data_IF_978597263001
#
_entry.id   IF_978597263001
#
_cell.length_a   1.000
_cell.length_b   1.000
_cell.length_c   1.000
_cell.angle_alpha   90.00
_cell.angle_beta   90.00
_cell.angle_gamma   90.00
#
_symmetry.space_group_name_H-M   'P 1'
#
loop_
_entity.id
_entity.type
_entity.pdbx_description
1 polymer ?
#
# COMPACT_ATOMS: atom_id res chain seq x y z
N UNK A 1 36.04 8.93 18.71
CA UNK A 1 35.53 7.49 18.84
C UNK A 1 36.02 7.11 20.40
N UNK A 2 35.61 6.88 21.22
CA UNK A 2 36.11 6.36 22.46
C UNK A 2 35.72 4.62 22.45
N UNK A 3 36.90 4.08 22.71
CA UNK A 3 36.57 2.85 22.07
C UNK A 3 35.88 1.71 23.75
N UNK A 4 34.43 1.68 23.62
CA UNK A 4 33.84 0.86 24.34
C UNK A 4 34.04 -0.43 24.48
N UNK A 5 34.89 -1.06 25.18
CA UNK A 5 34.69 -2.37 25.88
C UNK A 5 35.82 -3.23 25.43
N UNK A 6 36.77 -3.93 26.45
CA UNK A 6 37.96 -5.00 26.16
C UNK A 6 37.23 -6.13 24.77
N UNK A 7 37.74 -6.02 23.75
CA UNK A 7 37.95 -6.81 23.15
C UNK A 7 38.95 -8.11 23.60
N UNK A 8 37.99 -9.12 24.13
CA UNK A 8 38.68 -10.71 24.94
C UNK A 8 38.71 -11.06 23.02
N UNK A 9 39.96 -12.11 23.28
CA UNK A 9 40.04 -13.37 22.19
C UNK A 9 39.10 -14.28 21.88
N UNK A 10 38.14 -14.03 22.09
CA UNK A 10 37.12 -15.24 21.84
C UNK A 10 35.98 -14.33 21.15
N UNK A 11 36.43 -12.85 20.41
CA UNK A 11 35.55 -11.93 19.94
C UNK A 11 34.20 -11.74 20.36
N UNK A 12 33.82 -11.33 21.88
CA UNK A 12 33.13 -11.00 22.95
C UNK A 12 33.58 -9.26 22.45
N UNK A 13 32.42 -8.45 22.96
CA UNK A 13 31.97 -6.67 23.12
C UNK A 13 31.41 -6.95 24.25
N UNK A 14 31.81 -6.29 25.63
CA UNK A 14 31.40 -5.74 26.68
C UNK A 14 30.69 -4.59 26.48
N UNK A 15 29.66 -4.16 27.19
CA UNK A 15 29.18 -3.09 27.07
C UNK A 15 28.37 -2.58 28.01
N UNK A 16 27.83 -1.28 28.85
CA UNK A 16 26.94 -0.89 29.75
C UNK A 16 25.60 -1.31 29.46
N UNK A 17 25.00 -1.81 29.90
CA UNK A 17 23.45 -2.15 29.49
C UNK A 17 22.65 -0.40 30.04
N UNK A 18 21.74 0.14 29.01
CA UNK A 18 21.05 1.19 29.44
C UNK A 18 19.56 0.86 30.11
N UNK A 19 19.01 -0.66 30.30
CA UNK A 19 18.08 -1.16 30.68
C UNK A 19 18.40 -2.75 30.76
N UNK A 20 17.32 -3.73 30.76
CA UNK A 20 17.31 -4.85 30.69
C UNK A 20 17.37 -4.94 29.55
N UNK A 21 17.98 -6.19 29.01
CA UNK A 21 18.24 -6.68 27.82
C UNK A 21 18.36 -8.69 27.88
N UNK A 22 16.90 -8.93 26.68
CA UNK A 22 16.74 -10.43 26.92
C UNK A 22 18.05 -10.81 25.99
N UNK A 23 17.53 -12.08 26.96
CA UNK A 23 18.95 -12.93 25.88
C UNK A 23 18.36 -13.31 24.07
N UNK A 24 19.30 -13.46 23.03
CA UNK A 24 19.31 -13.40 21.92
C UNK A 24 18.34 -12.37 21.00
N UNK A 25 18.04 -11.24 22.00
CA UNK A 25 17.64 -9.88 21.59
C UNK A 25 18.69 -8.90 20.67
N UNK A 26 18.53 -8.37 19.50
CA UNK A 26 19.39 -7.61 19.13
C UNK A 26 19.89 -6.13 19.60
N UNK A 27 20.94 -5.45 19.63
CA UNK A 27 21.33 -4.37 20.58
C UNK A 27 21.71 -3.56 19.69
N UNK A 28 21.66 -1.94 20.16
CA UNK A 28 22.16 -0.98 19.78
C UNK A 28 22.75 -0.09 21.02
N UNK A 29 23.44 0.29 20.07
CA UNK A 29 24.71 1.55 20.91
C UNK A 29 23.90 2.85 21.07
N UNK A 30 23.92 3.25 22.22
CA UNK A 30 23.51 4.65 22.49
C UNK A 30 24.41 6.04 22.41
N UNK A 31 23.89 7.20 22.43
CA UNK A 31 24.71 8.00 22.19
C UNK A 31 25.30 8.80 23.41
N UNK A 32 25.23 7.52 24.74
CA UNK A 32 26.29 7.73 25.84
C UNK A 32 27.14 6.61 25.67
N UNK A 33 27.05 6.05 25.44
CA UNK A 33 28.00 4.70 24.91
C UNK A 33 27.10 3.05 25.43
N UNK A 34 26.38 3.33 25.91
CA UNK A 34 25.22 2.64 26.99
C UNK A 34 24.70 1.61 25.76
N UNK A 35 24.08 0.05 26.17
CA UNK A 35 23.38 -0.18 25.19
C UNK A 35 22.39 -0.86 25.76
N UNK A 36 21.20 -0.66 24.73
CA UNK A 36 19.98 -0.89 24.77
C UNK A 36 19.40 -1.91 23.92
N UNK A 37 18.23 -2.68 24.50
CA UNK A 37 17.64 -3.93 23.30
C UNK A 37 17.28 -3.22 22.34
N UNK A 38 16.89 -3.59 21.16
CA UNK A 38 16.41 -3.04 20.01
C UNK A 38 15.05 -2.73 20.53
N UNK A 39 14.13 -2.05 20.52
CA UNK A 39 12.84 -1.60 21.07
C UNK A 39 11.96 -1.90 19.40
N UNK A 40 11.67 -3.11 19.08
CA UNK A 40 10.67 -2.52 17.98
C UNK A 40 9.08 -2.49 18.46
N UNK A 41 8.36 -2.19 17.91
CA UNK A 41 6.84 -2.14 18.61
C UNK A 41 6.54 -3.70 17.74
N UNK A 42 5.73 -4.59 18.49
CA UNK A 42 5.07 -5.08 17.92
C UNK A 42 4.09 -5.17 17.17
N UNK A 43 3.99 -6.12 16.27
CA UNK A 43 2.68 -5.95 15.64
C UNK A 43 1.46 -5.89 16.01
N UNK A 44 0.37 -5.11 15.52
CA UNK A 44 -0.73 -4.77 16.32
C UNK A 44 -2.07 -4.87 15.45
N UNK A 45 -3.03 -5.42 15.93
CA UNK A 45 -4.55 -5.62 15.15
C UNK A 45 -5.62 -4.38 15.79
N UNK A 46 -6.27 -3.93 15.60
CA UNK A 46 -7.40 -3.05 15.95
C UNK A 46 -8.56 -4.32 16.08
N UNK A 47 -9.48 -3.61 16.77
CA UNK A 47 -10.62 -4.00 16.68
C UNK A 47 -11.82 -3.53 15.26
N UNK A 48 -12.65 -5.14 14.90
CA UNK A 48 -13.05 -4.02 13.89
C UNK A 48 -14.22 -3.20 14.31
N UNK A 49 -14.43 -2.22 13.50
CA UNK A 49 -16.08 -1.27 13.11
C UNK A 49 -16.36 -1.59 12.10
N UNK A 50 -17.79 -1.38 12.02
CA UNK A 50 -18.48 -1.39 11.03
C UNK A 50 -19.44 -0.34 10.57
N UNK A 51 -19.41 0.07 9.58
CA UNK A 51 -20.65 0.85 9.32
C UNK A 51 -22.27 0.17 8.53
N UNK A 52 -23.01 0.99 8.83
CA UNK A 52 -24.69 -0.02 8.65
C UNK A 52 -24.76 0.29 7.09
N UNK A 53 -24.62 0.24 6.31
CA UNK A 53 -24.38 0.06 5.22
C UNK A 53 -24.18 -0.98 4.49
N UNK A 54 -24.95 -2.08 3.27
CA UNK A 54 -24.32 -2.83 2.72
C UNK A 54 -23.68 -2.91 1.79
N UNK A 55 -22.56 -3.41 1.31
CA UNK A 55 -21.75 -3.28 0.22
C UNK A 55 -21.80 -4.26 -0.49
N UNK A 56 -22.00 -3.53 -2.25
CA UNK A 56 -22.44 -4.47 -2.93
C UNK A 56 -20.78 -4.89 -4.32
N UNK A 57 -19.62 -3.69 -3.87
CA UNK A 57 -18.38 -3.53 -4.49
C UNK A 57 -17.58 -2.97 -4.04
N UNK A 58 -16.43 -2.45 -4.74
CA UNK A 58 -15.25 -1.62 -4.57
C UNK A 58 -14.75 -0.84 -3.52
N UNK A 59 -14.02 -0.88 -2.57
CA UNK A 59 -13.63 0.42 -1.84
C UNK A 59 -12.00 1.17 -2.37
N UNK A 60 -12.04 2.25 -2.11
CA UNK A 60 -11.12 3.00 -1.65
C UNK A 60 -10.76 4.12 -0.41
N UNK A 61 -9.63 3.93 0.29
CA UNK A 61 -9.40 4.55 1.24
C UNK A 61 -8.31 5.65 1.17
N UNK A 62 -8.79 6.92 1.93
CA UNK A 62 -7.96 7.87 1.42
C UNK A 62 -7.18 8.87 2.63
N UNK A 63 -6.49 9.20 2.67
CA UNK A 63 -5.73 9.72 4.54
C UNK A 63 -5.39 11.33 3.60
N UNK A 64 -6.39 11.92 4.64
CA UNK A 64 -6.59 12.95 4.50
C UNK A 64 -5.64 13.75 5.98
N UNK A 65 -4.32 14.43 5.43
CA UNK A 65 -3.21 14.41 6.22
C UNK A 65 -3.57 15.78 6.65
N UNK A 66 -3.98 16.53 6.46
CA UNK A 66 -4.52 18.08 6.76
C UNK A 66 -5.36 17.75 8.22
N UNK A 67 -6.57 16.84 7.91
CA UNK A 67 -7.48 16.86 9.49
C UNK A 67 -7.04 15.30 10.04
N UNK A 68 -5.81 14.75 9.70
CA UNK A 68 -5.65 12.90 10.22
C UNK A 68 -6.57 12.38 10.40
N UNK A 69 -7.87 11.98 9.41
CA UNK A 69 -8.39 11.17 9.19
C UNK A 69 -8.55 10.53 7.75
N UNK A 70 -9.01 9.16 8.19
CA UNK A 70 -9.10 8.58 6.32
C UNK A 70 -10.51 8.77 5.88
N UNK A 71 -10.97 8.73 4.70
CA UNK A 71 -12.35 8.96 3.56
C UNK A 71 -12.74 7.36 3.07
N UNK A 72 -13.48 6.51 3.57
CA UNK A 72 -13.26 5.13 3.21
C UNK A 72 -14.63 5.70 2.46
N UNK A 73 -14.62 5.37 1.03
CA UNK A 73 -15.62 5.16 -0.53
C UNK A 73 -16.31 3.74 -0.57
N UNK A 74 -17.00 3.51 -0.75
CA UNK A 74 -17.36 2.17 -0.98
C UNK A 74 -18.71 2.29 -1.95
N UNK A 75 -18.98 1.58 -2.88
CA UNK A 75 -19.98 1.03 -3.40
C UNK A 75 -21.25 0.53 -2.93
N UNK A 76 -22.36 0.60 -2.96
CA UNK A 76 -23.75 0.21 -2.84
C UNK A 76 -24.68 -0.09 -4.61
N UNK A 77 -25.52 -1.20 -3.64
CA UNK A 77 -26.37 -1.50 -5.26
C UNK A 77 -26.72 -0.51 -6.13
N UNK A 78 -26.83 0.70 -5.50
CA UNK A 78 -27.33 2.16 -6.65
C UNK A 78 -26.35 3.40 -5.77
N UNK A 79 -25.55 3.36 -5.26
CA UNK A 79 -25.06 4.43 -4.66
C UNK A 79 -23.69 4.57 -4.25
N UNK A 80 -22.80 5.51 -4.84
CA UNK A 80 -21.63 5.43 -3.75
C UNK A 80 -21.72 6.25 -2.48
N UNK A 81 -21.26 5.90 -1.45
CA UNK A 81 -21.34 5.81 -0.15
C UNK A 81 -20.02 6.18 0.36
N UNK A 82 -19.90 6.99 1.56
CA UNK A 82 -18.21 7.36 2.17
C UNK A 82 -18.70 7.00 4.02
N UNK A 83 -17.51 7.17 4.62
CA UNK A 83 -17.77 7.04 6.17
C UNK A 83 -16.06 7.80 6.51
N UNK A 84 -16.36 8.66 7.37
CA UNK A 84 -14.81 9.19 7.88
C UNK A 84 -14.57 7.81 9.10
N UNK A 85 -12.99 7.93 9.00
CA UNK A 85 -12.67 7.58 10.14
C UNK A 85 -11.41 8.27 10.80
N UNK A 86 -11.24 7.69 12.36
CA UNK A 86 -10.10 7.76 12.94
C UNK A 86 -9.65 7.11 13.32
N UNK A 87 -8.49 6.91 13.41
CA UNK A 87 -7.32 5.91 14.20
C UNK A 87 -6.78 6.59 15.76
N UNK A 88 -7.19 5.94 16.30
CA UNK A 88 -6.61 6.64 18.30
C UNK A 88 -5.38 5.98 18.09
N UNK A 89 -4.40 6.54 19.02
CA UNK A 89 -2.71 6.36 19.00
C UNK A 89 -2.65 4.74 19.65
N UNK A 90 -3.79 4.60 20.09
CA UNK A 90 -4.02 2.89 21.06
C UNK A 90 -4.36 2.18 19.80
N UNK A 91 -5.08 2.58 18.66
CA UNK A 91 -4.95 1.54 17.56
C UNK A 91 -6.81 1.34 17.63
N UNK A 92 -7.51 2.23 18.47
CA UNK A 92 -9.24 2.13 18.34
C UNK A 92 -9.46 3.02 17.16
N UNK A 93 -10.70 2.37 16.50
CA UNK A 93 -10.90 3.13 15.58
C UNK A 93 -12.63 3.49 15.57
N UNK A 94 -13.24 4.92 15.14
CA UNK A 94 -13.85 5.20 14.99
C UNK A 94 -14.43 5.79 13.88
N UNK A 95 -15.83 5.69 13.37
CA UNK A 95 -16.39 5.93 12.71
C UNK A 95 -17.28 6.89 12.25
N UNK A 96 -17.86 7.52 11.79
CA UNK A 96 -18.37 8.78 11.60
C UNK A 96 -20.04 8.64 10.51
N UNK A 97 -20.67 9.11 10.72
CA UNK A 97 -21.80 8.82 10.15
C UNK A 97 -21.97 8.66 8.58
N UNK A 98 -22.29 7.14 7.92
CA UNK A 98 -22.01 7.02 6.57
C UNK A 98 -23.11 7.98 6.04
N UNK A 99 -22.87 7.98 4.64
CA UNK A 99 -23.40 9.22 3.95
C UNK A 99 -23.43 8.80 2.49
N UNK A 100 -24.00 9.68 2.01
CA UNK A 100 -23.80 8.83 0.10
C UNK A 100 -23.04 10.05 -0.32
N UNK A 101 -22.24 9.73 -0.70
CA UNK A 101 -21.15 10.50 -2.13
C UNK A 101 -21.80 10.65 -3.37
N UNK A 102 -22.35 10.14 -4.09
CA UNK A 102 -22.55 10.39 -5.76
C UNK A 102 -24.02 9.19 -5.88
N UNK A 103 -25.16 9.43 -5.78
CA UNK A 103 -26.39 8.88 -6.22
C UNK A 103 -26.47 8.15 -7.70
N UNK A 104 -26.00 7.31 -7.98
CA UNK A 104 -25.83 6.59 -9.12
C UNK A 104 -24.86 5.27 -9.26
N UNK A 105 -25.07 4.30 -9.87
CA UNK A 105 -24.25 3.11 -9.88
C UNK A 105 -23.01 3.40 -10.76
N UNK A 106 -22.18 3.09 -9.51
CA UNK A 106 -20.48 3.94 -9.53
C UNK A 106 -19.86 2.46 -9.24
N UNK A 107 -18.89 2.46 -10.25
CA UNK A 107 -18.10 0.95 -10.40
C UNK A 107 -16.38 1.65 -10.41
N UNK A 108 -15.93 0.54 -10.11
CA UNK A 108 -14.24 0.60 -10.27
C UNK A 108 -13.41 2.23 -9.80
N UNK A 109 -14.25 2.57 -8.31
CA UNK A 109 -13.53 3.30 -7.40
C UNK A 109 -12.27 3.75 -7.37
N UNK A 110 -11.75 5.09 -7.34
CA UNK A 110 -10.03 5.09 -6.96
C UNK A 110 -10.21 6.42 -6.05
N UNK A 111 -9.51 6.37 -5.18
CA UNK A 111 -9.38 7.66 -4.47
C UNK A 111 -8.06 7.94 -4.27
N UNK A 112 -7.66 9.00 -3.97
CA UNK A 112 -5.89 10.08 -3.72
C UNK A 112 -6.68 11.48 -2.94
N UNK A 113 -5.39 11.27 -2.25
CA UNK A 113 -5.86 13.01 -1.58
C UNK A 113 -4.96 13.83 -2.41
N UNK A 114 -5.16 15.13 -2.44
CA UNK A 114 -4.74 16.42 -2.71
C UNK A 114 -3.94 17.15 -1.83
N UNK A 115 -2.73 16.89 -1.38
CA UNK A 115 -2.40 17.76 -0.51
C UNK A 115 -2.10 19.21 -0.58
N UNK A 116 -2.12 19.49 -2.06
CA UNK A 116 -1.95 21.10 -2.29
C UNK A 116 -2.88 21.76 -1.87
N UNK A 117 -4.54 21.16 -2.27
CA UNK A 117 -5.77 21.88 -2.03
C UNK A 117 -6.35 21.23 -0.73
N UNK A 118 -5.98 20.20 -0.42
CA UNK A 118 -6.38 20.00 0.76
C UNK A 118 -7.98 18.76 0.48
N UNK A 119 -7.64 18.48 -0.60
CA UNK A 119 -9.21 17.80 -1.25
C UNK A 119 -9.10 16.38 -0.77
N UNK A 120 -10.30 15.14 -1.12
CA UNK A 120 -10.17 14.40 -1.48
C UNK A 120 -10.79 14.08 -3.03
N UNK A 121 -9.81 13.74 -3.90
CA UNK A 121 -10.01 13.59 -5.10
C UNK A 121 -10.52 11.68 -5.74
N UNK A 122 -11.77 11.84 -6.02
CA UNK A 122 -12.29 10.23 -6.48
C UNK A 122 -12.73 9.88 -7.84
N UNK A 123 -12.17 9.13 -8.52
CA UNK A 123 -12.42 8.82 -10.20
C UNK A 123 -12.91 7.49 -10.07
N UNK A 124 -14.16 7.22 -10.62
CA UNK A 124 -14.98 5.88 -11.02
C UNK A 124 -15.76 6.27 -12.52
N UNK A 125 -16.21 4.45 -12.96
CA UNK A 125 -16.88 4.47 -13.92
C UNK A 125 -18.40 4.57 -13.37
N UNK A 126 -19.32 5.04 -14.01
CA UNK A 126 -20.85 5.40 -13.73
C UNK A 126 -21.73 4.36 -14.70
N UNK A 127 -22.20 3.57 -14.16
CA UNK A 127 -22.89 3.14 -14.90
C UNK A 127 -23.92 3.22 -15.05
N UNK A 128 -24.74 4.50 -14.88
CA UNK A 128 -25.97 4.75 -15.53
C UNK A 128 -26.06 5.65 -16.41
N UNK A 129 -24.46 6.02 -16.87
CA UNK A 129 -23.81 6.92 -17.70
C UNK A 129 -22.93 6.12 -18.67
N UNK A 130 -23.48 4.90 -19.10
CA UNK A 130 -23.19 4.42 -20.37
C UNK A 130 -21.53 3.92 -19.87
N UNK A 131 -21.17 3.41 -18.86
CA UNK A 131 -19.99 3.16 -18.28
C UNK A 131 -18.33 4.47 -17.98
N UNK A 132 -18.87 5.68 -18.92
CA UNK A 132 -18.51 6.85 -18.51
C UNK A 132 -17.44 6.92 -17.44
N UNK A 133 -16.40 7.76 -17.27
CA UNK A 133 -15.42 8.33 -16.57
C UNK A 133 -15.68 9.30 -15.93
N UNK A 134 -15.86 9.29 -14.63
CA UNK A 134 -16.13 10.82 -13.86
C UNK A 134 -15.38 10.90 -12.75
N UNK A 135 -15.21 11.92 -12.22
CA UNK A 135 -14.22 12.39 -11.18
C UNK A 135 -14.95 13.22 -10.08
N UNK A 136 -15.35 12.75 -8.54
CA UNK A 136 -15.73 13.80 -7.84
C UNK A 136 -14.63 14.48 -6.79
N UNK A 137 -15.17 15.71 -6.26
CA UNK A 137 -14.15 16.76 -5.34
C UNK A 137 -14.72 16.88 -3.95
N UNK A 138 -14.13 16.48 -2.95
CA UNK A 138 -14.49 16.57 -1.38
C UNK A 138 -13.66 17.33 -0.70
N UNK A 139 -14.35 18.20 0.03
CA UNK A 139 -13.48 18.74 1.30
C UNK A 139 -14.48 18.74 2.34
N UNK A 140 -12.94 17.97 3.63
CA UNK A 140 -13.44 17.27 4.33
C UNK A 140 -13.51 18.45 5.99
N UNK A 141 -14.87 18.43 6.49
CA UNK A 141 -14.62 19.35 7.84
C UNK A 141 -15.47 18.51 9.08
N UNK A 142 -14.84 18.01 9.71
CA UNK A 142 -14.74 17.07 10.93
C UNK A 142 -15.11 15.64 10.76
N UNK A 143 -16.19 15.24 10.35
CA UNK A 143 -16.68 13.91 10.46
C UNK A 143 -17.27 13.54 8.95
N UNK A 144 -17.76 14.96 7.98
CA UNK A 144 -18.63 15.35 6.93
C UNK A 144 -17.61 15.80 5.74
N UNK A 145 -17.88 15.05 4.47
CA UNK A 145 -17.32 15.29 3.23
C UNK A 145 -18.38 16.47 2.57
N UNK A 146 -17.83 17.96 2.33
CA UNK A 146 -18.87 18.12 1.18
C UNK A 146 -18.54 17.84 -0.22
N UNK A 147 -19.24 17.26 -0.72
CA UNK A 147 -18.66 16.86 -2.51
C UNK A 147 -19.18 17.58 -3.42
N UNK A 148 -18.30 18.44 -4.13
CA UNK A 148 -18.81 18.89 -5.61
C UNK A 148 -19.63 18.52 -6.36
N UNK A 149 -19.62 18.91 -7.93
CA UNK A 149 -20.39 18.68 -8.95
C UNK A 149 -19.68 17.10 -9.37
N UNK A 150 -20.24 16.17 -9.49
CA UNK A 150 -19.01 15.36 -10.85
C UNK A 150 -18.62 15.65 -12.15
N UNK A 151 -17.48 15.41 -12.67
CA UNK A 151 -17.30 16.03 -14.12
C UNK A 151 -16.46 14.97 -14.70
N UNK A 152 -17.01 14.94 -16.01
CA UNK A 152 -16.67 13.60 -16.90
C UNK A 152 -14.82 14.16 -17.07
N UNK A 153 -14.35 12.72 -16.92
CA UNK A 153 -12.96 12.84 -17.68
C UNK A 153 -12.85 12.34 -19.00
N UNK A 154 -13.43 11.03 -19.22
CA UNK A 154 -13.57 10.27 -20.36
C UNK A 154 -15.26 10.28 -20.51
N UNK A 155 -15.83 10.03 -21.86
CA UNK A 155 -16.98 10.20 -22.29
C UNK A 155 -17.34 8.53 -23.30
N UNK A 156 -16.76 7.80 -22.76
CA UNK A 156 -16.56 6.23 -23.29
C UNK A 156 -16.83 5.69 -21.86
N UNK A 157 -16.95 3.86 -22.26
CA UNK A 157 -16.78 3.08 -21.09
C UNK A 157 -15.13 3.05 -20.85
N UNK A 158 -15.28 3.02 -19.35
CA UNK A 158 -14.01 2.84 -18.82
C UNK A 158 -13.43 1.44 -17.85
N UNK A 159 -12.29 1.01 -18.05
CA UNK A 159 -12.01 0.22 -16.69
C UNK A 159 -10.58 0.52 -16.43
N UNK A 160 -10.22 -0.14 -15.43
CA UNK A 160 -9.07 -0.12 -14.31
C UNK A 160 -8.61 1.32 -14.03
N UNK A 161 -9.19 2.01 -13.70
CA UNK A 161 -9.26 3.57 -13.14
C UNK A 161 -8.45 3.56 -12.42
N UNK A 162 -7.14 4.31 -12.05
CA UNK A 162 -6.34 4.44 -11.28
C UNK A 162 -5.67 5.51 -10.79
N UNK A 163 -5.54 6.56 -9.79
CA UNK A 163 -5.21 7.68 -9.36
C UNK A 163 -4.16 7.64 -8.75
N UNK A 164 -3.24 9.10 -9.04
CA UNK A 164 -2.31 9.37 -8.06
C UNK A 164 -1.61 10.87 -7.96
N UNK A 165 -1.09 11.18 -7.48
CA UNK A 165 -1.35 12.81 -7.02
C UNK A 165 0.29 13.35 -7.32
N UNK A 166 0.90 14.15 -7.88
CA UNK A 166 2.45 14.43 -7.90
C UNK A 166 2.52 15.99 -7.12
N UNK A 167 2.60 15.70 -5.58
CA UNK A 167 2.82 16.83 -4.69
C UNK A 167 3.87 17.95 -5.24
N UNK A 168 4.81 17.42 -6.02
CA UNK A 168 5.45 19.01 -6.28
C UNK A 168 4.73 19.74 -7.44
N UNK A 169 3.92 19.42 -8.63
CA UNK A 169 2.86 20.00 -9.37
C UNK A 169 1.93 20.49 -8.86
N UNK A 170 1.68 19.41 -7.69
CA UNK A 170 0.23 20.21 -7.22
C UNK A 170 -0.76 19.87 -8.16
N UNK A 171 -0.80 18.51 -9.13
CA UNK A 171 -1.53 17.70 -10.13
C UNK A 171 -1.71 16.47 -9.52
N UNK A 172 -2.48 15.92 -10.06
CA UNK A 172 -2.89 14.33 -10.10
C UNK A 172 -3.20 13.79 -11.59
N UNK A 173 -2.97 12.55 -12.03
CA UNK A 173 -3.14 11.94 -12.50
C UNK A 173 -4.22 10.61 -12.81
N UNK A 174 -5.39 10.57 -13.57
CA UNK A 174 -6.02 9.69 -13.80
C UNK A 174 -5.47 8.75 -14.93
N UNK A 175 -5.60 7.04 -14.70
CA UNK A 175 -5.24 6.83 -15.60
C UNK A 175 -6.17 5.67 -15.76
N UNK A 176 -6.99 4.95 -17.21
CA UNK A 176 -7.60 4.25 -17.52
C UNK A 176 -7.68 3.45 -18.46
N UNK A 177 -8.12 2.52 -18.91
CA UNK A 177 -8.49 1.88 -20.95
C UNK A 177 -9.45 2.58 -20.93
N UNK A 178 -9.01 2.84 -21.81
CA UNK A 178 -10.51 3.48 -23.11
C UNK A 178 -10.94 3.10 -23.85
N UNK A 179 -12.40 2.80 -23.94
CA UNK A 179 -13.33 2.23 -24.71
C UNK A 179 -13.58 2.46 -25.94
N UNK A 180 -13.35 3.80 -26.34
CA UNK A 180 -13.54 4.94 -26.57
C UNK A 180 -12.65 4.64 -27.78
N UNK A 181 -11.33 4.68 -27.45
CA UNK A 181 -10.11 4.56 -28.40
C UNK A 181 -9.54 3.23 -28.04
N UNK A 182 -10.18 1.91 -28.96
CA UNK A 182 -9.48 0.84 -29.30
C UNK A 182 -9.57 -0.23 -27.83
N UNK A 183 -9.42 0.61 -26.73
CA UNK A 183 -9.21 -0.07 -25.36
C UNK A 183 -7.82 0.30 -24.90
N UNK A 184 -7.45 1.41 -25.33
CA UNK A 184 -5.92 2.12 -25.38
C UNK A 184 -5.70 2.31 -23.59
N UNK A 185 -4.21 2.07 -23.10
CA UNK A 185 -3.93 3.06 -21.67
C UNK A 185 -3.98 4.32 -22.24
N UNK A 186 -4.90 5.07 -21.58
CA UNK A 186 -4.60 6.23 -21.57
C UNK A 186 -4.62 7.04 -19.89
N UNK A 187 -4.21 8.17 -20.04
CA UNK A 187 -3.61 8.92 -19.10
C UNK A 187 -4.25 10.74 -18.87
N UNK A 188 -4.82 11.23 -17.93
CA UNK A 188 -5.50 12.48 -18.15
C UNK A 188 -4.73 13.60 -17.10
N UNK A 189 -4.15 14.54 -16.99
CA UNK A 189 -3.58 15.23 -16.03
C UNK A 189 -4.51 15.31 -15.32
N UNK A 190 -4.92 16.18 -13.87
CA UNK A 190 -6.75 16.83 -13.84
C UNK A 190 -5.86 18.07 -12.60
N UNK A 191 -6.68 19.31 -12.67
CA UNK A 191 -5.88 20.62 -11.36
C UNK A 191 -7.39 20.46 -10.60
N UNK A 192 -7.13 20.61 -9.19
CA UNK A 192 -8.35 20.72 -8.61
C UNK A 192 -8.54 22.50 -8.54
N UNK A 193 -9.49 22.79 -8.01
CA UNK A 193 -9.91 24.24 -7.43
C UNK A 193 -11.09 24.15 -6.94
N UNK A 194 -10.62 24.41 -5.25
CA UNK A 194 -12.72 24.43 -4.66
C UNK A 194 -12.98 22.92 -4.38
N UNK A 195 -13.98 22.38 -4.65
CA UNK A 195 -14.68 21.32 -4.88
C UNK A 195 -14.62 21.07 -6.46
N UNK A 196 -14.48 21.58 -7.37
CA UNK A 196 -14.11 21.97 -8.85
C UNK A 196 -12.88 21.02 -9.41
N UNK A 197 -13.11 20.29 -10.27
CA UNK A 197 -11.87 19.26 -11.04
C UNK A 197 -12.02 19.88 -12.85
N UNK A 198 -10.80 19.92 -13.03
CA UNK A 198 -10.69 20.00 -14.58
C UNK A 198 -9.63 18.88 -15.60
N UNK A 199 -9.48 19.06 -16.52
CA UNK A 199 -8.48 18.15 -17.40
C UNK A 199 -7.97 18.16 -18.41
N UNK A 200 -6.35 18.30 -18.07
CA UNK A 200 -5.79 18.37 -19.64
C UNK A 200 -5.77 17.43 -20.51
N UNK A 201 -4.92 17.69 -21.65
CA UNK A 201 -4.97 16.77 -23.01
C UNK A 201 -5.07 15.04 -22.56
N UNK A 202 -6.02 14.33 -23.11
CA UNK A 202 -6.04 12.50 -22.70
C UNK A 202 -4.80 12.43 -23.31
N UNK A 203 -3.69 11.15 -23.20
CA UNK A 203 -2.27 10.92 -23.77
C UNK A 203 -2.72 9.52 -23.14
N UNK A 204 -2.40 8.85 -24.91
CA UNK A 204 -1.91 7.47 -24.68
C UNK A 204 -0.42 7.15 -24.15
N UNK A 205 -1.14 6.03 -23.04
CA UNK A 205 0.33 5.61 -23.15
C UNK A 205 0.80 3.82 -23.37
N UNK A 206 0.15 3.79 -23.74
CA UNK A 206 -0.14 2.19 -24.55
C UNK A 206 -1.18 2.00 -25.61
N UNK A 207 -0.95 1.56 -26.87
CA UNK A 207 -1.57 1.75 -28.41
C UNK A 207 -2.18 0.21 -28.17
N UNK A 208 -2.16 -0.85 -27.11
CA UNK A 208 -2.52 -1.94 -27.49
C UNK A 208 -3.59 -1.72 -26.56
N UNK A 209 -4.58 -3.35 -26.54
CA UNK A 209 -5.49 -3.01 -25.45
C UNK A 209 -5.03 -3.08 -23.91
N UNK A 210 -5.93 -2.52 -22.89
CA UNK A 210 -4.56 -1.98 -21.72
C UNK A 210 -5.77 -2.72 -20.83
N UNK A 211 -5.83 -3.39 -19.42
CA UNK A 211 -6.40 -3.69 -18.51
C UNK A 211 -5.49 -3.23 -16.96
N UNK A 212 -6.13 -3.26 -16.06
CA UNK A 212 -5.14 -3.18 -14.60
C UNK A 212 -4.55 -2.36 -13.82
N UNK A 213 -4.77 -0.78 -14.57
CA UNK A 213 -4.04 0.17 -14.30
C UNK A 213 -3.64 0.42 -13.23
N UNK A 214 -2.56 0.72 -12.48
CA UNK A 214 -1.89 0.98 -11.05
C UNK A 214 -1.29 1.85 -11.45
N UNK A 215 -1.33 3.41 -10.95
CA UNK A 215 -0.57 4.77 -10.93
C UNK A 215 -0.06 5.00 -9.23
N UNK A 216 1.54 5.05 -9.20
CA UNK A 216 2.23 5.70 -7.95
C UNK A 216 3.03 6.88 -8.38
N UNK A 217 2.84 7.83 -7.44
CA UNK A 217 3.66 9.05 -7.85
C UNK A 217 4.95 8.79 -6.83
N UNK A 218 6.38 8.52 -7.43
CA UNK A 218 7.50 8.45 -7.28
C UNK A 218 8.29 10.11 -6.59
N UNK A 219 7.87 10.51 -5.72
CA UNK A 219 8.69 11.91 -4.62
C UNK A 219 9.72 11.79 -5.19
N UNK A 220 10.90 11.02 -5.36
CA UNK A 220 12.17 11.04 -5.55
C UNK A 220 12.53 11.69 -6.68
N UNK A 221 11.95 10.80 -7.68
CA UNK A 221 12.08 11.60 -9.03
C UNK A 221 11.23 12.53 -9.89
N UNK A 222 10.36 12.65 -8.93
CA UNK A 222 9.20 13.51 -9.08
C UNK A 222 8.19 12.66 -10.53
N UNK A 223 8.08 12.04 -10.69
CA UNK A 223 7.23 11.07 -11.54
C UNK A 223 6.30 10.29 -11.39
N UNK A 224 5.32 10.01 -12.40
CA UNK A 224 4.07 9.24 -12.10
C UNK A 224 4.71 8.22 -13.09
N UNK A 225 4.52 6.99 -12.47
CA UNK A 225 4.93 5.70 -12.97
C UNK A 225 3.40 4.68 -12.56
N UNK A 226 3.02 4.42 -14.10
CA UNK A 226 1.73 3.75 -14.23
C UNK A 226 2.26 2.05 -15.03
N UNK A 227 1.60 1.17 -13.59
CA UNK A 227 1.52 -0.38 -14.25
C UNK A 227 0.47 -0.56 -14.67
N UNK A 228 0.67 -1.76 -15.47
CA UNK A 228 -0.71 -2.17 -16.39
C UNK A 228 -0.33 -3.55 -16.79
N UNK A 229 -1.68 -4.35 -17.52
CA UNK A 229 -1.69 -5.30 -18.04
C UNK A 229 -1.90 -5.00 -19.91
N UNK A 230 -0.68 -5.35 -20.35
CA UNK A 230 -0.93 -5.41 -22.15
C UNK A 230 -1.35 -6.55 -22.83
N UNK A 231 -3.08 -6.39 -22.73
CA UNK A 231 -3.32 -7.32 -22.93
C UNK A 231 -3.82 -7.91 -24.88
N UNK A 232 -2.86 -6.58 -25.67
CA UNK A 232 -2.16 -7.00 -27.08
C UNK A 232 -0.96 -8.03 -26.70
N UNK A 233 -0.28 -8.05 -26.01
CA UNK A 233 1.21 -8.69 -25.20
C UNK A 233 0.74 -10.01 -24.57
N UNK A 234 -0.76 -10.65 -24.47
CA UNK A 234 -0.65 -11.97 -23.80
C UNK A 234 -1.01 -11.29 -22.28
N UNK A 235 -1.40 -10.42 -21.99
CA UNK A 235 -1.59 -9.75 -20.51
C UNK A 235 -0.58 -9.56 -19.80
N UNK A 236 1.05 -9.32 -20.67
CA UNK A 236 2.12 -9.13 -19.97
C UNK A 236 1.98 -7.98 -19.01
N UNK A 237 2.61 -7.95 -17.70
CA UNK A 237 2.33 -6.89 -17.06
C UNK A 237 4.09 -5.83 -17.37
N UNK A 238 3.21 -4.40 -17.89
CA UNK A 238 4.32 -3.59 -18.52
C UNK A 238 4.27 -2.08 -17.86
N UNK A 239 4.79 -1.14 -17.74
CA UNK A 239 5.13 -0.01 -16.71
C UNK A 239 5.51 0.78 -17.98
N UNK A 240 5.38 2.31 -17.29
CA UNK A 240 5.33 3.75 -18.42
C UNK A 240 5.74 4.55 -16.81
N UNK A 241 6.89 5.57 -17.40
CA UNK A 241 7.57 6.80 -16.74
C UNK A 241 6.61 7.91 -17.46
N UNK A 242 6.11 8.65 -16.40
CA UNK A 242 5.44 9.92 -16.85
C UNK A 242 6.30 11.08 -15.86
N UNK A 243 6.09 12.13 -17.02
CA UNK A 243 6.32 13.30 -16.32
C UNK A 243 5.20 14.73 -16.67
N UNK A 244 4.83 15.71 -15.50
CA UNK A 244 3.92 16.37 -15.90
C UNK A 244 4.47 17.63 -15.87
N UNK A 245 4.00 18.31 -16.86
CA UNK A 245 4.45 19.62 -17.66
C UNK A 245 3.41 20.40 -17.57
N UNK A 246 2.95 21.46 -16.30
CA UNK A 246 1.55 21.97 -16.54
C UNK A 246 0.55 21.23 -16.59
N UNK A 247 -0.72 21.19 -17.40
CA UNK A 247 -1.44 19.98 -17.69
C UNK A 247 -1.91 18.90 -18.69
N UNK A 248 -0.46 18.95 -19.04
CA UNK A 248 0.25 17.76 -19.96
C UNK A 248 1.03 16.44 -19.18
N UNK A 249 1.43 15.48 -19.76
CA UNK A 249 2.06 14.34 -19.07
C UNK A 249 2.86 13.55 -20.56
N UNK A 250 3.79 13.66 -20.64
CA UNK A 250 4.50 12.85 -21.84
C UNK A 250 5.29 11.62 -20.29
N UNK A 251 5.20 10.74 -22.03
CA UNK A 251 5.86 9.11 -21.19
C UNK A 251 7.19 8.76 -22.20
N UNK A 252 7.65 7.76 -21.13
CA UNK A 252 9.05 7.61 -21.73
C UNK A 252 8.54 5.93 -22.09
N UNK A 253 9.38 5.27 -22.75
CA UNK A 253 8.96 3.80 -23.41
C UNK A 253 9.01 2.94 -22.38
N UNK A 254 8.09 2.19 -22.41
CA UNK A 254 7.55 1.12 -21.54
C UNK A 254 8.48 -0.10 -21.89
N UNK A 255 8.36 -0.49 -20.10
CA UNK A 255 9.54 -1.62 -19.74
C UNK A 255 8.47 -2.74 -19.47
N UNK A 256 8.75 -3.94 -19.59
CA UNK A 256 8.28 -5.20 -19.03
C UNK A 256 8.93 -5.59 -17.83
N UNK A 257 7.91 -6.00 -16.94
CA UNK A 257 8.25 -5.93 -15.54
C UNK A 257 7.78 -7.59 -14.95
N UNK A 258 6.71 -8.42 -15.90
CA UNK A 258 5.89 -9.53 -16.09
C UNK A 258 6.04 -10.14 -17.58
N UNK A 259 6.74 -11.32 -17.22
CA UNK A 259 6.56 -11.98 -18.63
C UNK A 259 5.17 -13.06 -17.96
N UNK A 260 5.10 -13.48 -17.28
CA UNK A 260 3.65 -14.35 -17.11
C UNK A 260 2.23 -13.38 -17.59
N UNK A 261 1.37 -13.70 -17.70
CA UNK A 261 -0.37 -13.51 -17.49
C UNK A 261 -0.39 -12.47 -16.25
N UNK A 262 -0.57 -11.34 -16.21
CA UNK A 262 -1.19 -10.71 -15.58
C UNK A 262 -2.48 -10.89 -15.01
N UNK A 263 -3.07 -11.66 -14.09
CA UNK A 263 -5.11 -12.22 -14.15
C UNK A 263 -5.53 -11.43 -13.54
N UNK A 264 -4.98 -10.08 -12.79
CA UNK A 264 -6.06 -9.63 -11.46
C UNK A 264 -5.71 -8.54 -11.43
N UNK A 265 -6.41 -7.48 -10.88
CA UNK A 265 -6.21 -6.64 -10.43
C UNK A 265 -4.79 -6.47 -9.89
N UNK A 266 -4.04 -5.34 -9.45
CA UNK A 266 -2.73 -4.95 -9.07
C UNK A 266 -2.63 -4.00 -7.87
N UNK A 267 -1.93 -3.49 -7.15
CA UNK A 267 -1.81 -2.35 -5.94
C UNK A 267 -0.33 -2.02 -5.98
N UNK A 268 -0.04 -0.66 -6.11
CA UNK A 268 1.08 -0.01 -6.35
C UNK A 268 1.60 0.73 -5.43
N UNK A 269 3.08 1.24 -4.35
CA UNK A 269 2.88 1.51 -3.41
C UNK A 269 4.06 2.43 -3.60
N UNK A 270 4.75 3.41 -3.12
CA UNK A 270 5.98 4.07 -3.65
C UNK A 270 6.76 4.00 -2.34
N UNK A 271 7.77 3.20 -1.85
CA UNK A 271 8.73 3.77 -0.72
C UNK A 271 9.51 4.76 -1.05
N UNK A 272 9.36 5.25 0.35
CA UNK A 272 9.90 6.66 0.36
C UNK A 272 11.20 6.81 0.72
N UNK A 273 11.50 5.49 1.89
CA UNK A 273 12.98 5.62 1.96
C UNK A 273 13.72 4.99 1.10
N UNK A 274 13.92 3.80 0.55
CA UNK A 274 14.54 3.39 -0.58
C UNK A 274 14.20 4.12 -2.29
N UNK A 275 13.56 5.03 -2.33
CA UNK A 275 13.34 5.84 -3.70
C UNK A 275 12.77 4.07 -4.34
N UNK A 276 11.99 3.63 -4.46
CA UNK A 276 11.47 2.93 -4.83
C UNK A 276 9.78 2.24 -5.16
N UNK A 277 9.17 1.93 -6.61
CA UNK A 277 8.08 1.64 -6.44
C UNK A 277 7.79 -0.18 -6.36
N UNK A 278 6.82 -0.54 -5.52
CA UNK A 278 6.70 -1.49 -5.65
C UNK A 278 5.43 -1.92 -6.14
N UNK A 279 5.06 -2.67 -7.57
CA UNK A 279 4.03 -3.34 -7.96
C UNK A 279 3.76 -5.06 -7.47
N UNK A 280 2.54 -5.23 -6.76
CA UNK A 280 1.87 -6.32 -6.53
C UNK A 280 0.77 -7.02 -7.09
N UNK A 281 0.63 -7.46 -7.37
CA UNK A 281 -0.26 -8.49 -8.78
C UNK A 281 0.03 -9.79 -8.86
N UNK A 282 -1.45 -10.08 -9.14
CA UNK A 282 -1.59 -11.83 -9.49
C UNK A 282 -0.98 -12.60 -10.95
N UNK A 283 0.02 -13.01 -10.41
CA UNK A 283 0.81 -13.69 -11.65
C UNK A 283 -0.28 -14.74 -11.79
N UNK A 284 -0.24 -15.62 -13.15
CA UNK A 284 -0.99 -16.73 -13.73
C UNK A 284 0.42 -17.64 -14.43
N UNK A 285 1.04 -18.41 -13.43
CA UNK A 285 2.20 -18.51 -13.49
C UNK A 285 1.53 -20.82 -14.36
N UNK A 286 1.12 -21.03 -15.58
CA UNK A 286 1.01 -21.64 -16.11
C UNK A 286 2.24 -22.70 -16.31
N UNK A 287 2.80 -23.62 -15.33
CA UNK A 287 3.50 -24.92 -15.67
C UNK A 287 3.21 -25.74 -16.22
N UNK A 288 3.04 -26.05 -17.44
CA UNK A 288 2.44 -26.94 -18.60
C UNK A 288 1.74 -27.95 -17.96
N UNK A 289 0.75 -27.90 -17.03
CA UNK A 289 -0.09 -29.39 -16.20
C UNK A 289 -0.89 -27.95 -15.52
N UNK A 290 -2.40 -29.39 -15.90
CA UNK A 290 -4.23 -28.70 -15.67
C UNK A 290 -4.40 -27.40 -15.13
N UNK A 291 -3.57 -26.90 -13.87
CA UNK A 291 -3.98 -26.09 -12.63
C UNK A 291 -2.75 -25.41 -12.94
N UNK A 292 -3.82 -23.92 -13.35
CA UNK A 292 -2.66 -22.45 -13.80
C UNK A 292 -2.41 -22.01 -12.13
N UNK A 293 -1.17 -22.08 -11.46
CA UNK A 293 -1.01 -21.60 -9.92
C UNK A 293 -1.20 -20.25 -9.84
N UNK A 294 -1.97 -19.82 -8.87
CA UNK A 294 -2.22 -18.09 -8.62
C UNK A 294 -1.70 -17.89 -8.07
N UNK A 295 -0.38 -16.77 -7.99
CA UNK A 295 0.25 -15.99 -6.62
C UNK A 295 0.34 -14.67 -6.63
N UNK A 296 0.52 -14.59 -5.57
CA UNK A 296 0.63 -13.07 -4.82
C UNK A 296 1.93 -12.69 -5.15
N UNK A 297 2.73 -11.92 -5.88
CA UNK A 297 3.55 -11.47 -6.70
C UNK A 297 4.09 -10.29 -6.45
N UNK A 298 5.16 -9.91 -5.70
CA UNK A 298 5.62 -8.40 -6.23
C UNK A 298 6.80 -8.17 -7.42
N UNK A 299 7.25 -6.75 -7.61
CA UNK A 299 8.36 -6.41 -8.23
C UNK A 299 8.62 -5.08 -7.85
N UNK A 300 10.38 -5.18 -7.37
CA UNK A 300 10.57 -3.71 -7.42
C UNK A 300 10.98 -2.71 -8.45
N UNK A 301 10.61 -1.61 -8.90
CA UNK A 301 11.09 -0.78 -10.01
C UNK A 301 11.95 0.32 -9.50
N UNK A 302 12.69 0.88 -10.24
CA UNK A 302 14.02 2.04 -10.03
C UNK A 302 14.16 2.80 -11.27
N UNK A 303 13.17 4.02 -11.25
CA UNK A 303 12.97 4.88 -11.77
C UNK A 303 14.08 5.69 -12.00
N UNK A 304 14.84 6.07 -13.46
CA UNK A 304 15.84 6.92 -13.65
C UNK A 304 15.49 7.29 -15.08
N UNK A 305 15.29 9.00 -14.68
CA UNK A 305 14.94 9.99 -15.80
C UNK A 305 13.78 9.79 -16.22
N UNK A 306 12.94 9.08 -17.54
CA UNK A 306 11.88 8.73 -17.89
C UNK A 306 11.77 7.04 -18.28
N UNK A 307 12.72 6.57 -18.01
CA UNK A 307 12.59 5.18 -17.75
C UNK A 307 12.63 4.56 -16.20
N UNK A 308 12.62 3.31 -16.01
CA UNK A 308 12.04 2.19 -15.24
C UNK A 308 12.87 1.32 -14.90
N UNK A 309 13.52 0.53 -14.43
CA UNK A 309 14.40 -1.14 -14.42
C UNK A 309 13.48 -1.63 -13.37
N UNK A 310 12.97 -3.19 -13.54
CA UNK A 310 13.14 -4.49 -12.60
C UNK A 310 13.45 -4.47 -11.97
N UNK A 311 13.52 -5.14 -11.23
CA UNK A 311 14.44 -6.91 -10.32
C UNK A 311 13.79 -7.57 -10.83
N UNK A 312 13.97 -8.77 -10.12
CA UNK A 312 13.17 -9.82 -10.07
C UNK A 312 12.06 -10.13 -9.39
N UNK A 313 10.56 -10.46 -10.29
CA UNK A 313 9.40 -10.38 -9.61
C UNK A 313 9.79 -11.56 -8.46
N UNK A 314 9.46 -11.35 -6.99
CA UNK A 314 9.30 -11.94 -6.01
C UNK A 314 7.40 -12.52 -5.71
N UNK A 315 7.46 -13.92 -5.66
CA UNK A 315 6.00 -14.35 -4.93
C UNK A 315 6.24 -14.72 -3.67
N UNK A 316 5.39 -13.79 -3.18
CA UNK A 316 5.37 -13.72 -1.46
C UNK A 316 4.70 -14.16 -1.09
N UNK A 317 3.19 -14.92 -1.91
CA UNK A 317 2.03 -15.89 -1.50
C UNK A 317 1.93 -16.89 -2.70
N UNK A 318 2.66 -18.17 -2.31
CA UNK A 318 2.49 -18.99 -2.74
C UNK A 318 1.58 -20.32 -2.32
N UNK A 319 0.60 -19.75 -1.45
CA UNK A 319 -0.26 -20.83 -0.81
C UNK A 319 -1.75 -20.79 -1.86
N UNK A 320 -1.94 -20.17 -3.26
CA UNK A 320 -2.48 -20.59 -4.03
C UNK A 320 -3.55 -21.38 -4.75
N UNK A 321 -4.24 -21.90 -4.19
CA UNK A 321 -5.23 -22.94 -5.09
C UNK A 321 -6.68 -22.41 -5.06
N UNK A 322 -6.93 -21.92 -6.79
CA UNK A 322 -8.68 -21.90 -6.79
C UNK A 322 -9.10 -20.34 -6.43
N UNK A 323 -8.46 -19.53 -5.52
CA UNK A 323 -9.00 -18.13 -5.39
C UNK A 323 -8.67 -17.20 -5.54
N UNK A 324 -9.54 -15.94 -4.99
CA UNK A 324 -8.99 -14.21 -5.82
C UNK A 324 -7.71 -13.70 -5.11
N UNK A 325 -6.74 -14.59 -4.83
CA UNK A 325 -5.83 -13.94 -4.68
C UNK A 325 -5.12 -12.83 -5.04
N UNK A 326 -6.16 -11.59 -5.23
CA UNK A 326 -5.80 -10.48 -5.73
C UNK A 326 -5.56 -9.60 -5.20
N UNK A 327 -4.43 -9.12 -4.95
CA UNK A 327 -3.86 -7.40 -4.52
C UNK A 327 -4.86 -6.18 -5.03
N UNK A 328 -5.46 -5.73 -4.21
CA UNK A 328 -6.64 -5.01 -4.24
C UNK A 328 -5.71 -3.81 -3.52
N UNK A 329 -5.11 -3.63 -2.58
CA UNK A 329 -4.77 -1.64 -2.06
C UNK A 329 -3.26 -2.02 -1.28
N UNK A 330 -2.06 -1.45 -2.11
CA UNK A 330 -1.07 -1.05 -1.14
C UNK A 330 -0.85 0.33 -0.87
N UNK A 331 0.06 -0.04 0.34
CA UNK A 331 0.72 1.42 0.96
C UNK A 331 1.80 1.51 1.73
N UNK A 332 2.98 2.47 1.57
CA UNK A 332 3.98 2.05 2.15
C UNK A 332 3.58 2.77 3.91
N UNK A 333 4.31 2.26 4.51
CA UNK A 333 4.31 2.44 5.86
C UNK A 333 5.32 2.95 6.74
N UNK A 334 5.85 4.53 6.77
CA UNK A 334 7.03 5.16 6.25
C UNK A 334 7.41 4.66 8.06
N UNK A 335 6.86 4.13 8.97
CA UNK A 335 7.28 3.63 10.47
C UNK A 335 7.81 2.17 10.34
N UNK A 336 7.29 1.32 9.26
CA UNK A 336 7.80 0.26 10.28
C UNK A 336 8.44 0.18 8.66
N UNK A 337 8.69 0.74 7.08
CA UNK A 337 9.49 0.54 6.19
C UNK A 337 9.42 -0.78 5.49
N UNK A 338 7.74 -0.44 5.02
CA UNK A 338 7.09 -1.64 4.44
C UNK A 338 6.40 -1.43 3.84
N UNK A 339 5.85 -1.84 2.58
CA UNK A 339 5.42 -1.89 1.62
C UNK A 339 4.01 -3.29 2.56
N UNK A 340 2.94 -2.18 2.62
CA UNK A 340 1.54 -3.46 3.09
C UNK A 340 0.62 -3.57 1.86
N UNK A 341 0.06 -4.67 1.64
CA UNK A 341 -0.54 -5.24 0.41
C UNK A 341 -1.36 -6.08 1.14
N UNK A 342 -2.89 -5.38 0.71
CA UNK A 342 -4.04 -6.38 1.37
C UNK A 342 -4.81 -7.07 0.33
N UNK A 343 -5.20 -8.48 0.39
CA UNK A 343 -6.12 -8.80 -0.10
C UNK A 343 -6.84 -10.17 0.02
N UNK A 344 -7.97 -10.69 0.07
CA UNK A 344 -8.71 -11.51 -0.04
C UNK A 344 -7.59 -12.94 0.10
N UNK A 345 -7.22 -13.86 0.76
CA UNK A 345 -6.74 -14.93 0.66
C UNK A 345 -7.41 -15.95 0.61
N UNK A 346 -7.39 -17.09 -0.13
CA UNK A 346 -8.41 -18.60 -0.02
C UNK A 346 -7.02 -19.34 0.68
N UNK A 347 -7.35 -19.71 1.55
CA UNK A 347 -6.64 -21.18 1.85
C UNK A 347 -7.04 -22.50 1.27
N UNK A 348 -6.22 -22.90 1.06
CA UNK A 348 -6.43 -24.22 0.86
C UNK A 348 -6.92 -25.33 2.12
N UNK A 349 -8.00 -26.00 1.48
CA UNK A 349 -9.32 -26.76 2.05
C UNK A 349 -10.36 -25.89 2.77
N UNK A 350 -10.34 -24.43 2.16
CA UNK A 350 -11.03 -23.68 2.97
C UNK A 350 -11.61 -22.78 1.55
N UNK A 351 -12.86 -23.12 1.51
CA UNK A 351 -13.53 -21.50 0.08
C UNK A 351 -14.01 -20.16 0.71
N UNK A 352 -13.37 -19.94 2.12
CA UNK A 352 -13.13 -18.60 2.86
C UNK A 352 -12.31 -17.28 2.29
N UNK A 353 -12.52 -16.88 1.45
CA UNK A 353 -11.80 -15.27 0.99
C UNK A 353 -11.62 -14.70 2.70
N UNK A 354 -10.43 -15.10 3.20
CA UNK A 354 -9.91 -14.33 3.98
C UNK A 354 -9.16 -12.87 4.22
N UNK A 355 -9.74 -11.99 4.96
CA UNK A 355 -8.49 -10.87 4.44
C UNK A 355 -7.10 -11.01 5.30
N UNK A 356 -6.55 -10.94 4.20
CA UNK A 356 -5.10 -10.98 4.85
C UNK A 356 -3.88 -9.54 4.42
N UNK A 357 -3.44 -9.09 5.42
CA UNK A 357 -1.95 -7.97 4.55
C UNK A 357 -0.74 -8.78 5.06
N UNK A 358 -0.34 -8.30 4.06
CA UNK A 358 0.81 -8.86 3.68
C UNK A 358 2.30 -7.48 3.70
N UNK A 359 2.86 -7.60 4.73
CA UNK A 359 4.11 -6.88 4.95
C UNK A 359 5.50 -7.17 3.90
N UNK A 360 5.74 -6.48 3.24
CA UNK A 360 6.96 -6.88 2.15
C UNK A 360 8.21 -5.32 2.68
N UNK A 361 8.97 -5.93 2.42
CA UNK A 361 10.41 -4.78 3.06
C UNK A 361 11.24 -5.04 1.49
N UNK A 362 11.40 -3.52 1.03
CA UNK A 362 12.32 -3.49 0.10
C UNK A 362 13.48 -3.57 0.48
N UNK A 363 14.58 -4.61 -0.44
CA UNK A 363 15.94 -4.69 -0.12
C UNK A 363 16.79 -4.66 -1.38
N UNK A 364 17.08 -3.09 -1.71
CA UNK A 364 17.91 -3.47 -3.17
C UNK A 364 16.62 -3.88 -4.38
N UNK A 365 16.69 -4.51 -4.90
CA UNK A 365 15.98 -4.64 -6.22
C UNK A 365 14.68 -5.74 -5.62
N UNK A 366 14.74 -6.29 -4.71
CA UNK A 366 14.18 -7.07 -4.09
C UNK A 366 13.36 -7.29 -3.55
N UNK A 367 12.19 -7.88 -2.98
CA UNK A 367 11.57 -8.09 -2.02
C UNK A 367 11.66 -9.07 -0.92
N UNK A 368 11.58 -8.67 0.53
CA UNK A 368 11.61 -9.63 1.82
C UNK A 368 10.24 -9.68 2.32
N UNK A 369 8.96 -10.80 2.10
CA UNK A 369 7.88 -10.63 2.42
C UNK A 369 7.96 -11.46 4.28
N UNK A 370 7.54 -10.37 5.07
CA UNK A 370 7.15 -11.21 6.45
C UNK A 370 5.99 -12.34 6.92
N UNK A 371 5.99 -12.64 7.17
CA UNK A 371 4.70 -13.67 7.90
C UNK A 371 3.37 -12.74 7.73
N UNK A 372 1.85 -13.14 6.67
CA UNK A 372 0.67 -12.31 6.82
C UNK A 372 0.11 -12.40 8.18
N UNK A 373 -0.81 -11.45 8.25
CA UNK A 373 -1.31 -11.27 9.53
C UNK A 373 -2.96 -11.05 8.51
N UNK A 374 -4.46 -11.72 9.75
CA UNK A 374 -5.06 -12.08 8.98
C UNK A 374 -6.20 -10.53 9.87
N UNK A 375 -6.50 -9.93 9.01
CA UNK A 375 -7.33 -8.93 9.40
C UNK A 375 -8.25 -9.08 9.79
N UNK A 376 -9.38 -10.11 9.54
CA UNK A 376 -10.97 -10.56 9.98
C UNK A 376 -11.00 -11.77 10.54
N UNK A 377 -10.24 -12.44 10.86
CA UNK A 377 -10.80 -13.55 11.68
C UNK A 377 -10.75 -14.85 10.55
N UNK A 378 -12.02 -15.31 10.95
CA UNK A 378 -12.62 -16.36 10.35
C UNK A 378 -13.23 -16.06 9.07
N UNK A 379 -14.06 -15.06 9.24
CA UNK A 379 -15.33 -14.56 8.39
C UNK A 379 -14.31 -14.45 6.81
N UNK A 380 -15.20 -13.72 5.74
CA UNK A 380 -15.02 -13.48 4.16
C UNK A 380 -14.19 -12.09 4.51
N UNK A 381 -13.47 -11.31 3.60
CA UNK A 381 -13.51 -10.63 3.55
C UNK A 381 -13.21 -10.26 2.10
N UNK A 382 -14.52 -8.86 1.05
CA UNK A 382 -14.30 -8.98 0.37
C UNK A 382 -13.53 -7.24 -0.36
N UNK A 383 -13.12 -6.95 -1.01
CA UNK A 383 -12.83 -5.75 -1.92
C UNK A 383 -11.47 -4.71 -0.52
N UNK A 384 -10.79 -5.13 -0.29
CA UNK A 384 -10.07 -4.34 0.99
C UNK A 384 -9.46 -3.37 -0.04
N UNK A 385 -9.17 -2.31 0.72
CA UNK A 385 -8.45 -1.25 0.56
C UNK A 385 -7.71 -0.44 1.74
N UNK A 386 -6.39 -0.11 1.70
CA UNK A 386 -5.80 0.19 2.58
C UNK A 386 -5.01 1.78 2.28
N UNK A 387 -5.14 2.71 3.47
CA UNK A 387 -4.17 4.09 3.61
C UNK A 387 -3.52 4.06 4.95
N UNK A 388 -2.37 4.70 4.78
CA UNK A 388 -1.13 4.80 5.93
C UNK A 388 -1.66 6.25 6.42
N UNK A 389 -1.92 6.23 7.96
CA UNK A 389 -1.97 7.54 8.62
C UNK A 389 -0.92 7.70 9.19
N UNK A 390 -0.05 8.93 8.96
CA UNK A 390 1.11 9.41 9.31
C UNK A 390 1.22 9.90 10.63
N UNK A 391 -0.35 10.57 10.93
CA UNK A 391 -0.03 11.37 12.43
C UNK A 391 0.33 10.07 14.18
N UNK A 392 -0.61 8.59 13.35
CA UNK A 392 -0.60 7.84 14.49
C UNK A 392 0.52 6.48 13.93
N UNK A 393 0.66 7.08 12.94
CA UNK A 393 1.65 5.73 12.35
C UNK A 393 1.29 4.29 12.70
N UNK A 394 0.05 4.35 11.93
CA UNK A 394 -1.03 3.41 11.85
C UNK A 394 -1.53 2.91 10.57
N UNK A 395 -1.71 2.04 9.72
CA UNK A 395 -2.61 1.81 8.68
C UNK A 395 -4.29 1.95 9.11
N UNK A 396 -5.01 2.51 8.35
CA UNK A 396 -6.84 2.03 8.13
C UNK A 396 -6.76 0.72 6.95
N UNK A 397 -7.52 -0.01 7.34
CA UNK A 397 -7.90 -1.70 6.20
C UNK A 397 -8.95 -1.34 6.12
N UNK A 398 -10.00 -1.20 5.08
CA UNK A 398 -10.98 -1.48 4.94
C UNK A 398 -12.00 -2.58 3.99
N UNK A 399 -12.94 -2.91 4.29
CA UNK A 399 -13.19 -4.26 3.73
C UNK A 399 -14.90 -4.34 4.11
N UNK A 400 -15.10 -5.45 2.54
CA UNK A 400 -16.94 -6.05 3.24
C UNK A 400 -16.29 -7.00 4.43
N UNK A 401 -17.30 -7.00 5.47
CA UNK A 401 -17.52 -8.04 6.22
C UNK A 401 -18.76 -8.94 5.80
N UNK A 402 -18.26 -10.13 5.10
CA UNK A 402 -19.32 -11.30 4.65
C UNK A 402 -20.13 -11.50 5.76
N UNK A 403 -20.04 -11.53 6.74
CA UNK A 403 -20.61 -12.10 7.75
C UNK A 403 -22.10 -11.18 8.07
N UNK A 404 -22.52 -9.87 7.11
CA UNK A 404 -23.32 -8.76 7.62
C UNK A 404 -23.05 -8.39 6.06
N UNK A 405 -22.29 -8.15 5.46
CA UNK A 405 -21.68 -7.17 4.10
C UNK A 405 -21.74 -5.99 4.15
N UNK A 406 -21.44 -5.66 5.79
CA UNK A 406 -20.97 -3.77 5.85
C UNK A 406 -19.69 -3.77 5.25
N UNK A 407 -19.81 -2.21 5.23
CA UNK A 407 -18.53 -1.72 5.06
C UNK A 407 -17.81 -1.66 6.73
N UNK A 408 -16.44 -2.34 6.42
CA UNK A 408 -15.97 -2.52 7.81
C UNK A 408 -14.72 -1.91 7.89
N UNK A 409 -14.03 -1.61 9.07
CA UNK A 409 -12.74 -1.10 9.27
C UNK A 409 -11.82 -1.46 10.42
N UNK A 410 -10.68 -1.42 10.45
CA UNK A 410 -9.86 -2.35 11.13
C UNK A 410 -8.46 -1.70 10.91
N UNK A 411 -7.84 -0.67 12.38
CA UNK A 411 -6.49 -0.91 12.14
C UNK A 411 -5.51 -1.73 12.36
N UNK A 412 -4.03 -1.36 11.53
CA UNK A 412 -2.76 -2.28 12.14
C UNK A 412 -1.67 -1.48 11.52
N UNK A 413 -0.69 -2.05 12.32
CA UNK A 413 0.69 -1.83 12.38
C UNK A 413 1.30 -2.99 12.39
N UNK A 414 2.36 -3.02 11.56
CA UNK A 414 3.32 -4.26 11.63
C UNK A 414 4.87 -4.03 12.62
N UNK A 415 5.08 -4.95 13.04
CA UNK A 415 6.11 -5.27 13.87
C UNK A 415 7.29 -4.18 13.01
N UNK A 416 7.61 -3.08 13.59
CA UNK A 416 8.95 -2.15 13.51
C UNK A 416 9.94 -2.79 14.22
N UNK A 417 10.93 -2.77 13.32
CA UNK A 417 12.38 -2.57 13.96
C UNK A 417 13.57 -1.45 14.02
N UNK A 418 13.48 -0.69 14.84
CA UNK A 418 14.35 0.48 14.79
C UNK A 418 15.69 0.23 14.73
N UNK A 419 16.20 -1.19 13.97
CA UNK A 419 17.64 -1.13 13.92
C UNK A 419 17.68 -0.55 12.46
N UNK A 420 19.06 0.64 12.54
CA UNK A 420 19.79 1.49 12.03
C UNK A 420 20.83 0.37 11.57
N UNK A 421 21.37 0.46 10.58
CA UNK A 421 22.55 -0.74 10.55
C UNK A 421 24.12 0.16 10.79
N UNK A 422 24.22 1.03 11.03
CA UNK A 422 24.94 2.29 12.21
C UNK A 422 25.02 1.47 13.14
N UNK A 423 24.05 1.20 14.04
CA UNK A 423 23.74 0.64 15.12
C UNK A 423 24.02 -0.26 16.06
N UNK A 424 24.19 -1.34 14.70
CA UNK A 424 23.82 -2.40 15.28
C UNK A 424 25.19 -3.54 15.44
N UNK A 425 25.50 -3.79 16.52
CA UNK A 425 26.40 -4.35 17.28
C UNK A 425 26.67 -5.77 17.17
N UNK A 426 25.70 -6.49 17.69
CA UNK A 426 25.40 -8.07 17.36
C UNK A 426 23.88 -8.24 18.46
N UNK A 427 24.19 -9.63 18.58
CA UNK A 427 23.20 -9.87 19.56
C UNK A 427 23.30 -10.66 21.29
N UNK A 428 22.93 -10.53 22.52
CA UNK A 428 23.22 -10.97 23.56
C UNK A 428 23.40 -12.35 23.28
N UNK A 429 24.74 -13.15 23.76
CA UNK A 429 24.81 -14.16 23.51
C UNK A 429 24.65 -14.89 25.23
N UNK A 430 23.75 -15.30 25.47
CA UNK A 430 23.28 -16.03 26.75
C UNK A 430 22.50 -15.30 27.60
N UNK A 431 21.80 -15.81 28.81
CA UNK A 431 21.51 -15.11 29.66
C UNK A 431 22.42 -14.72 30.92
N UNK A 432 22.63 -13.20 30.97
CA UNK A 432 23.55 -12.71 32.24
C UNK A 432 23.13 -12.76 33.31
N UNK A 433 23.54 -14.19 34.11
CA UNK A 433 23.13 -15.22 35.29
C UNK A 433 22.96 -13.37 36.17
N UNK A 434 22.12 -12.82 35.86
CA UNK A 434 21.33 -12.08 37.32
C UNK A 434 19.88 -12.20 37.21
N UNK A 435 19.42 -12.22 39.18
CA UNK A 435 18.45 -12.28 39.08
C UNK A 435 17.17 -11.61 37.99
N UNK A 436 16.33 -12.45 37.49
CA UNK A 436 15.37 -11.75 36.67
C UNK A 436 14.68 -10.81 36.71
N UNK A 437 14.38 -10.55 37.80
CA UNK A 437 13.63 -9.52 38.32
C UNK A 437 13.99 -8.08 38.22
N UNK A 438 15.59 -8.16 38.31
CA UNK A 438 16.16 -6.40 38.35
C UNK A 438 17.61 -6.24 37.63
N UNK A 439 17.45 -6.34 36.37
CA UNK A 439 18.73 -6.03 35.64
C UNK A 439 18.41 -3.98 35.60
N UNK A 440 19.55 -3.62 36.87
CA UNK A 440 19.74 -2.32 36.95
C UNK A 440 20.32 -1.92 35.91
N UNK A 441 19.90 -0.44 35.64
CA UNK A 441 21.02 1.00 34.72
C UNK A 441 22.01 0.20 35.06
N UNK A 442 22.72 0.09 34.50
CA UNK A 442 24.54 0.20 34.46
C UNK A 442 24.77 -1.46 34.78
N UNK A 443 24.46 -2.67 34.18
CA UNK A 443 24.83 -3.79 34.30
C UNK A 443 25.44 -4.24 33.18
N UNK A 444 26.91 -4.54 33.27
CA UNK A 444 27.53 -5.14 32.09
C UNK A 444 26.47 -6.50 31.48
N UNK A 445 26.56 -6.28 29.76
CA UNK A 445 26.59 -7.05 28.94
C UNK A 445 27.03 -7.63 27.63
N UNK A 446 27.58 -9.14 27.87
CA UNK A 446 28.09 -9.84 26.97
C UNK A 446 27.88 -10.16 25.29
N UNK A 447 28.27 -9.74 24.46
CA UNK A 447 27.80 -9.87 23.26
C UNK A 447 28.92 -10.37 22.20
N UNK A 448 28.12 -11.96 21.69
CA UNK A 448 28.82 -12.90 20.43
C UNK A 448 28.92 -11.75 19.24
N UNK A 449 30.70 -11.47 18.95
CA UNK A 449 31.41 -10.97 17.55
C UNK A 449 30.64 -11.31 16.91
N UNK A 450 29.80 -11.18 15.61
CA UNK A 450 29.65 -12.52 14.26
C UNK A 450 28.37 -12.66 13.59
N UNK A 451 27.56 -11.38 14.09
CA UNK A 451 26.79 -10.83 13.10
C UNK A 451 27.42 -10.85 12.06
N UNK A 452 27.58 -11.27 10.45
CA UNK A 452 27.60 -10.93 9.18
C UNK A 452 26.34 -10.02 9.30
N UNK A 453 26.49 -8.67 8.86
CA UNK A 453 25.62 -7.96 8.30
C UNK A 453 25.03 -8.72 6.79
N UNK A 454 23.29 -9.66 7.33
CA UNK A 454 23.08 -10.47 5.75
C UNK A 454 21.85 -9.06 5.55
#
# INVERSE_FOLDING_TARGET
MKAFGNIEKDSQIRAVASGAISSGKPVVINSDGTVSEVSGADEALGSIVAANSIVSGQFTTVFDSSNNKHVIVYRTSSNMRYVVATIASDGGVTLGTDAVAEASDNQQIAGVFDSTNNRIVVAYRRGDDSDHGHCLVGSLSGTTVTWGSPTEFNNAANTGISLSFDTTAGKGVVSYKNGGNSNYGTARVFTVSGTSISFGTAVVFNSGSTDKTRSVYDSTNNKIVIGFSDDADSSKGKAVVGTISGTDITFGSEVQFEQGKIDSHGAAAFDSDTGKVVFAYRQNASSGGSTAFKRGTAVVGTVSGTSISFGTPVAFDNTGDYGENTPNGAVYDSNAKKVLVVYPRTIEGSYSNRGHVFPLKVSGTTIVADTPNNFNGAATAGFPAISFDTNVNKSLIAFRHDSNEYASAVSYSPASTTLTSENYIGMLSGVVNYDEATQAVGTEAVFKSGATSG
#
